data_IF_070446208076
#
_entry.id   IF_070446208076
#
_cell.length_a   1.000
_cell.length_b   1.000
_cell.length_c   1.000
_cell.angle_alpha   90.00
_cell.angle_beta   90.00
_cell.angle_gamma   90.00
#
_symmetry.space_group_name_H-M   'P 1'
#
loop_
_entity.id
_entity.type
_entity.pdbx_description
1 polymer ?
#
# COMPACT_ATOMS: atom_id res chain seq x y z
N UNK A 1 1.68 11.91 -11.77
CA UNK A 1 1.02 12.21 -10.19
C UNK A 1 0.48 11.08 -10.32
N UNK A 2 1.22 10.19 -9.16
CA UNK A 2 0.20 8.29 -8.98
C UNK A 2 -0.63 9.01 -7.86
N UNK A 3 -1.62 9.59 -8.13
CA UNK A 3 -2.70 9.82 -6.86
C UNK A 3 -2.72 8.77 -5.63
N UNK A 4 -2.29 7.73 -6.21
CA UNK A 4 -2.95 6.31 -5.33
C UNK A 4 -1.47 6.16 -4.62
N UNK A 5 -0.24 6.23 -4.46
CA UNK A 5 0.42 5.88 -3.58
C UNK A 5 0.44 5.86 -2.03
N UNK A 6 -0.72 6.46 -1.92
CA UNK A 6 -0.78 6.08 -0.14
C UNK A 6 -1.21 4.32 -0.35
N UNK A 7 -2.35 3.98 -1.29
CA UNK A 7 -2.92 3.08 -1.54
C UNK A 7 -2.08 1.45 -1.37
N UNK A 8 -0.67 2.47 -2.50
CA UNK A 8 0.10 0.87 -3.08
C UNK A 8 0.65 0.78 -1.56
N UNK A 9 1.57 1.87 -0.87
CA UNK A 9 2.23 1.90 0.22
C UNK A 9 1.30 0.64 1.43
N UNK A 10 -0.13 1.23 1.39
CA UNK A 10 -0.90 0.30 2.25
C UNK A 10 -0.95 -1.23 1.79
N UNK A 11 -1.28 -1.40 0.76
CA UNK A 11 -0.66 -3.01 0.08
C UNK A 11 0.55 -3.34 0.31
N UNK A 12 1.61 -2.56 0.12
CA UNK A 12 2.89 -3.01 0.35
C UNK A 12 3.18 -3.21 2.02
N UNK A 13 2.28 -2.42 2.93
CA UNK A 13 2.59 -2.33 4.27
C UNK A 13 3.20 -4.59 5.03
N UNK A 14 2.19 -4.80 4.51
CA UNK A 14 2.54 -6.34 5.28
C UNK A 14 3.07 -7.47 4.28
N UNK A 15 3.05 -8.65 4.54
CA UNK A 15 3.23 -9.80 3.87
C UNK A 15 1.83 -10.59 3.57
N UNK A 16 1.06 -10.37 4.55
CA UNK A 16 -0.30 -10.79 4.36
C UNK A 16 -1.17 -9.94 4.55
N UNK A 17 -1.94 -9.80 3.39
CA UNK A 17 -3.18 -8.58 2.65
C UNK A 17 -4.36 -8.59 4.15
N UNK A 18 -4.67 -9.92 4.84
CA UNK A 18 -5.57 -9.40 5.62
C UNK A 18 -5.19 -8.80 7.04
N UNK A 19 -3.68 -8.51 7.10
CA UNK A 19 -3.33 -7.93 8.41
C UNK A 19 -3.45 -6.19 8.15
N UNK A 20 -3.69 -5.95 6.76
CA UNK A 20 -4.33 -4.39 6.58
C UNK A 20 -5.48 -4.14 7.39
N UNK A 21 -6.71 -5.29 7.68
CA UNK A 21 -7.83 -5.09 8.42
C UNK A 21 -7.47 -4.96 9.72
N UNK A 22 -6.45 -4.69 10.34
CA UNK A 22 -6.54 -5.20 11.99
C UNK A 22 -5.38 -4.73 12.31
N UNK A 23 -4.50 -3.45 11.28
CA UNK A 23 -3.89 -2.35 11.75
C UNK A 23 -3.91 -1.62 12.63
N UNK A 24 -3.59 -0.98 13.37
CA UNK A 24 -3.99 -0.37 14.74
C UNK A 24 -3.44 1.48 13.82
N UNK A 25 -4.20 2.48 13.93
CA UNK A 25 -4.15 3.95 13.62
C UNK A 25 -2.71 4.46 13.58
N UNK A 26 -1.94 4.04 14.74
CA UNK A 26 -0.39 4.49 15.44
C UNK A 26 0.60 3.58 14.12
N UNK A 27 -0.04 2.41 13.22
CA UNK A 27 0.49 1.82 12.39
C UNK A 27 0.44 1.95 11.19
N UNK A 28 -0.58 2.62 10.84
CA UNK A 28 -1.22 3.51 9.29
C UNK A 28 -0.67 4.69 9.12
N UNK A 29 -0.40 5.81 10.42
CA UNK A 29 0.27 6.60 10.44
C UNK A 29 1.55 6.93 9.95
N UNK A 30 2.32 5.79 10.42
CA UNK A 30 3.85 5.59 9.69
C UNK A 30 4.00 5.04 8.52
N UNK A 31 3.09 4.31 7.83
CA UNK A 31 2.99 4.16 5.93
C UNK A 31 2.81 5.59 5.19
N UNK A 32 4.47 5.69 4.23
CA UNK A 32 3.97 6.82 3.57
C UNK A 32 3.27 7.04 2.90
N UNK A 33 3.14 8.66 2.50
CA UNK A 33 1.28 9.45 1.81
C UNK A 33 0.38 8.84 2.26
N UNK A 34 -0.17 8.34 3.49
CA UNK A 34 -0.89 7.85 4.08
C UNK A 34 -1.89 9.28 5.05
N UNK A 35 -0.63 9.61 5.59
CA UNK A 35 -1.87 11.10 6.59
C UNK A 35 -2.63 10.53 7.45
N UNK A 36 -3.29 11.69 8.04
CA UNK A 36 -4.99 11.88 8.78
C UNK A 36 -5.82 11.49 8.24
N UNK A 37 -5.88 11.67 6.83
CA UNK A 37 -7.03 11.86 5.88
C UNK A 37 -7.43 10.06 5.59
N UNK A 38 -6.33 9.44 4.93
CA UNK A 38 -6.37 8.08 4.09
C UNK A 38 -6.13 6.83 5.76
N UNK A 39 -5.62 7.16 6.80
CA UNK A 39 -5.76 6.25 7.64
C UNK A 39 -7.03 6.22 8.09
N UNK A 40 -7.96 7.61 8.34
CA UNK A 40 -9.39 7.63 8.51
C UNK A 40 -10.22 6.46 7.32
N UNK A 41 -10.25 6.85 6.44
CA UNK A 41 -10.62 6.11 5.65
C UNK A 41 -10.47 4.12 5.39
N UNK A 42 -8.99 4.13 6.15
CA UNK A 42 -8.93 2.58 6.29
C UNK A 42 -9.44 2.32 7.21
N UNK A 43 -9.39 3.07 8.31
CA UNK A 43 -10.48 2.55 9.61
C UNK A 43 -11.49 2.19 9.43
N UNK A 44 -12.00 3.34 8.45
CA UNK A 44 -14.03 3.23 7.99
C UNK A 44 -13.64 1.71 7.42
N UNK A 45 -12.53 1.39 6.87
CA UNK A 45 -12.77 -0.04 5.38
C UNK A 45 -12.74 -1.24 6.23
N UNK A 46 -11.65 -0.97 7.57
CA UNK A 46 -11.56 -1.54 8.57
C UNK A 46 -12.85 -2.73 9.07
N UNK A 47 -13.58 -1.79 9.20
CA UNK A 47 -14.72 -2.32 10.59
C UNK A 47 -15.69 -3.12 9.05
N UNK A 48 -15.84 -3.35 8.11
CA UNK A 48 -16.39 -4.26 7.16
C UNK A 48 -16.02 -5.15 5.77
N UNK A 49 -14.53 -5.07 6.72
CA UNK A 49 -13.16 -6.05 5.91
C UNK A 49 -13.39 -7.30 6.13
N UNK A 50 -13.72 -7.97 4.56
CA UNK A 50 -13.71 -9.25 4.61
C UNK A 50 -12.41 -9.93 3.38
N UNK A 51 -12.21 -11.39 3.41
CA UNK A 51 -11.18 -11.47 2.93
C UNK A 51 -12.08 -13.12 2.33
N UNK A 52 -12.15 -13.48 0.68
CA UNK A 52 -12.89 -14.79 0.32
C UNK A 52 -11.60 -15.77 0.83
N UNK A 53 -11.89 -16.93 0.35
CA UNK A 53 -10.90 -18.07 0.71
C UNK A 53 -9.71 -17.91 -0.25
N UNK A 54 -9.84 -17.25 -1.42
CA UNK A 54 -8.57 -16.72 -2.57
C UNK A 54 -7.66 -16.33 -2.16
N UNK A 55 -7.97 -15.66 -0.99
CA UNK A 55 -7.22 -14.61 -0.55
C UNK A 55 -5.18 -15.17 -0.49
N UNK A 56 -5.32 -16.56 0.15
CA UNK A 56 -3.73 -17.42 0.27
C UNK A 56 -3.76 -17.74 -0.84
N UNK A 57 -3.99 -17.78 -2.13
CA UNK A 57 -3.60 -17.26 -3.23
C UNK A 57 -3.40 -15.96 -4.13
N UNK A 58 -4.54 -15.63 -4.08
CA UNK A 58 -4.28 -14.05 -4.64
C UNK A 58 -3.44 -12.81 -3.70
N UNK A 59 -3.59 -13.03 -2.34
CA UNK A 59 -3.07 -11.87 -1.49
C UNK A 59 -1.50 -11.65 -1.98
N UNK A 60 -0.55 -12.93 -1.77
CA UNK A 60 0.68 -12.78 -1.80
C UNK A 60 0.86 -12.00 -3.47
N UNK A 61 0.33 -12.37 -4.42
CA UNK A 61 0.41 -11.68 -5.88
C UNK A 61 0.07 -10.33 -6.04
N UNK A 62 -1.14 -9.66 -5.13
CA UNK A 62 -1.48 -8.38 -4.53
C UNK A 62 -0.58 -7.35 -4.28
N UNK A 63 0.31 -8.22 -2.87
CA UNK A 63 1.83 -7.67 -2.01
C UNK A 63 2.47 -7.26 -3.23
N UNK A 64 3.18 -8.99 -3.61
CA UNK A 64 4.56 -8.44 -4.73
C UNK A 64 4.73 -7.15 -5.75
N UNK A 65 3.07 -7.50 -6.43
CA UNK A 65 2.66 -6.41 -7.66
C UNK A 65 3.07 -4.82 -6.87
N UNK A 66 1.90 -4.45 -5.90
CA UNK A 66 2.50 -3.48 -5.13
C UNK A 66 3.45 -3.30 -4.83
N UNK A 67 4.96 -3.75 -4.69
CA UNK A 67 6.57 -3.70 -4.29
C UNK A 67 6.58 -4.05 -5.73
N UNK A 68 6.34 -4.17 -6.36
CA UNK A 68 7.13 -4.11 -7.75
C UNK A 68 6.72 -2.35 -8.55
N UNK A 69 5.30 -2.33 -8.22
CA UNK A 69 5.46 -1.04 -8.86
C UNK A 69 5.72 0.31 -7.90
N UNK A 70 6.33 0.06 -6.58
CA UNK A 70 7.17 1.13 -5.96
C UNK A 70 8.14 1.20 -6.15
N UNK A 71 9.13 -0.18 -6.65
CA UNK A 71 10.81 0.06 -6.99
C UNK A 71 10.89 0.39 -8.33
N UNK A 72 9.74 -0.16 -9.38
CA UNK A 72 9.32 0.71 -10.54
C UNK A 72 9.48 2.58 -10.40
N UNK A 73 8.45 2.92 -9.63
CA UNK A 73 8.93 4.01 -9.49
C UNK A 73 9.95 4.90 -9.21
N UNK A 74 10.85 4.24 -8.02
CA UNK A 74 11.73 4.84 -7.76
C UNK A 74 13.02 4.66 -8.81
N UNK A 75 13.10 3.68 -9.68
CA UNK A 75 13.92 3.20 -10.56
C UNK A 75 13.61 4.54 -11.70
N UNK A 76 11.78 4.94 -12.10
CA UNK A 76 11.84 5.62 -13.01
C UNK A 76 12.05 6.76 -12.76
N UNK A 77 12.41 7.56 -11.48
CA UNK A 77 12.69 9.03 -10.29
C UNK A 77 14.39 9.05 -10.91
N UNK A 78 15.00 8.09 -10.55
CA UNK A 78 16.14 8.06 -10.78
C UNK A 78 16.57 8.05 -12.18
N UNK A 79 16.12 7.64 -12.84
CA UNK A 79 16.34 7.78 -14.25
C UNK A 79 15.67 9.39 -14.74
N UNK A 80 14.48 10.04 -14.40
CA UNK A 80 14.33 11.34 -14.48
C UNK A 80 15.20 11.92 -14.20
N UNK A 81 15.59 11.92 -13.01
CA UNK A 81 16.87 12.56 -12.13
C UNK A 81 18.44 12.76 -13.09
N UNK A 82 18.37 11.89 -13.82
CA UNK A 82 19.98 11.92 -14.69
C UNK A 82 19.28 12.40 -15.83
N UNK A 83 18.29 12.85 -16.78
CA UNK A 83 17.75 13.50 -17.66
C UNK A 83 17.79 14.87 -17.55
N UNK A 84 17.30 15.06 -16.21
CA UNK A 84 17.18 16.84 -15.52
C UNK A 84 18.54 17.40 -15.39
N UNK A 85 19.53 16.72 -15.29
CA UNK A 85 21.12 16.45 -14.94
C UNK A 85 22.09 16.97 -16.08
#
# INVERSE_FOLDING_TARGET
>A
DVGNLWFINLLAARDDLRQLARMRQVSLLKIPAIGRKYAADVLAWQAGASFSTEVELVGPMIVADARRILALGVEIKALETRLEA
#
